data_IF_400771085968
#
_entry.id   IF_400771085968
#
_cell.length_a   1.000
_cell.length_b   1.000
_cell.length_c   1.000
_cell.angle_alpha   90.00
_cell.angle_beta   90.00
_cell.angle_gamma   90.00
#
_symmetry.space_group_name_H-M   'P 1'
#
loop_
_entity.id
_entity.type
_entity.pdbx_description
1 polymer ?
#
# COMPACT_ATOMS: atom_id res chain seq x y z
N UNK A 1 -12.34 35.24 -69.90
CA UNK A 1 -12.99 33.64 -69.74
C UNK A 1 -12.46 33.61 -68.50
N UNK A 2 -12.73 34.11 -66.92
CA UNK A 2 -12.24 33.68 -65.55
C UNK A 2 -13.03 32.14 -65.32
N UNK A 3 -12.35 31.40 -65.03
CA UNK A 3 -12.79 30.14 -63.96
C UNK A 3 -12.73 30.27 -62.39
N UNK A 4 -13.72 30.70 -61.75
CA UNK A 4 -13.49 30.76 -60.60
C UNK A 4 -13.44 29.54 -60.21
N UNK A 5 -12.21 29.06 -59.33
CA UNK A 5 -12.76 28.17 -58.21
C UNK A 5 -13.44 28.55 -56.84
N UNK A 6 -13.85 27.67 -56.98
CA UNK A 6 -14.91 27.60 -55.45
C UNK A 6 -14.25 27.07 -54.97
N UNK A 7 -13.96 27.85 -53.58
CA UNK A 7 -13.45 27.45 -52.12
C UNK A 7 -14.67 26.77 -51.35
N UNK A 8 -14.87 25.58 -51.24
CA UNK A 8 -15.38 25.09 -50.26
C UNK A 8 -15.28 25.09 -49.14
N UNK A 9 -16.06 25.87 -48.07
CA UNK A 9 -15.70 26.23 -46.34
C UNK A 9 -15.56 24.39 -45.87
N UNK A 10 -14.08 24.58 -45.19
CA UNK A 10 -13.61 23.82 -44.52
C UNK A 10 -14.59 23.71 -42.88
N UNK A 11 -15.77 24.16 -42.93
CA UNK A 11 -16.41 24.47 -41.33
C UNK A 11 -17.46 23.49 -40.90
N UNK A 12 -17.84 22.02 -41.58
CA UNK A 12 -18.20 21.00 -41.17
C UNK A 12 -18.20 20.11 -40.71
N UNK A 13 -16.81 20.00 -39.70
CA UNK A 13 -15.75 18.99 -39.78
C UNK A 13 -16.16 18.57 -38.23
N UNK A 14 -16.40 19.34 -37.41
CA UNK A 14 -16.41 19.37 -36.08
C UNK A 14 -17.39 20.31 -35.06
N UNK A 15 -18.61 19.67 -35.55
CA UNK A 15 -19.81 19.94 -34.64
C UNK A 15 -20.55 18.93 -34.88
N UNK A 16 -19.78 17.76 -33.55
CA UNK A 16 -20.73 17.05 -33.07
C UNK A 16 -21.66 18.12 -32.27
N UNK A 17 -23.25 17.69 -32.62
CA UNK A 17 -23.86 18.55 -31.72
C UNK A 17 -23.71 17.98 -30.04
N UNK A 18 -23.94 18.94 -28.89
CA UNK A 18 -24.11 18.80 -27.57
C UNK A 18 -24.74 17.59 -27.29
N UNK A 19 -25.61 17.88 -27.85
CA UNK A 19 -26.35 15.68 -27.57
C UNK A 19 -25.90 14.54 -28.48
N UNK A 20 -24.77 14.79 -29.01
CA UNK A 20 -24.14 13.61 -29.49
C UNK A 20 -22.87 13.13 -28.56
N UNK A 21 -22.20 14.44 -28.07
CA UNK A 21 -21.65 14.14 -27.06
C UNK A 21 -21.97 13.99 -25.67
N UNK A 22 -22.87 14.21 -25.12
CA UNK A 22 -24.31 14.15 -24.24
C UNK A 22 -24.28 12.14 -24.14
N UNK A 23 -25.02 11.88 -25.03
CA UNK A 23 -24.71 10.44 -25.55
C UNK A 23 -23.77 9.61 -25.40
N UNK A 24 -22.59 9.87 -26.05
CA UNK A 24 -21.89 8.93 -25.69
C UNK A 24 -20.81 9.09 -24.55
N UNK A 25 -21.17 9.81 -23.76
CA UNK A 25 -20.32 10.31 -22.02
C UNK A 25 -21.37 9.12 -21.06
N UNK A 26 -22.16 8.77 -21.61
CA UNK A 26 -23.33 8.28 -20.64
C UNK A 26 -23.22 6.69 -19.93
N UNK A 27 -21.69 6.05 -20.21
CA UNK A 27 -21.67 4.91 -19.63
C UNK A 27 -21.10 5.33 -17.84
N UNK A 28 -22.28 5.17 -17.35
CA UNK A 28 -21.98 5.00 -15.90
C UNK A 28 -21.17 3.97 -15.58
N UNK A 29 -20.57 3.99 -14.44
CA UNK A 29 -19.67 2.95 -13.74
C UNK A 29 -20.90 1.98 -12.89
N UNK A 30 -20.62 0.50 -12.94
CA UNK A 30 -21.23 -0.16 -11.98
C UNK A 30 -21.83 -0.01 -10.80
N UNK A 31 -22.83 -0.11 -10.34
CA UNK A 31 -23.14 0.76 -9.10
C UNK A 31 -22.08 -0.16 -8.09
N UNK A 32 -21.77 -0.84 -8.18
CA UNK A 32 -20.76 -1.49 -7.06
C UNK A 32 -18.95 -1.71 -7.83
N UNK A 33 -18.43 -0.21 -8.64
CA UNK A 33 -17.51 0.45 -8.87
C UNK A 33 -17.05 0.28 -7.59
N UNK A 34 -15.79 0.07 -6.99
CA UNK A 34 -14.84 1.12 -6.16
C UNK A 34 -13.89 1.94 -6.48
N UNK A 35 -14.16 2.89 -5.42
CA UNK A 35 -13.63 4.13 -6.02
C UNK A 35 -12.56 4.09 -4.56
N UNK A 36 -11.39 4.18 -4.94
CA UNK A 36 -10.62 4.07 -3.43
C UNK A 36 -9.16 4.77 -3.87
N UNK A 37 -8.52 4.58 -2.41
CA UNK A 37 -7.24 4.99 -2.79
C UNK A 37 -6.52 4.19 -1.72
N UNK A 38 -5.02 4.49 -1.90
CA UNK A 38 -3.95 3.35 -1.02
C UNK A 38 -2.90 4.34 -0.06
N UNK A 39 -2.53 3.63 1.22
CA UNK A 39 -1.90 4.17 2.23
C UNK A 39 -1.10 2.55 2.61
N UNK A 40 0.23 2.63 3.25
CA UNK A 40 0.93 1.53 3.95
C UNK A 40 0.84 2.01 5.02
N UNK A 41 1.07 1.44 5.73
CA UNK A 41 1.44 1.03 7.22
C UNK A 41 3.15 2.03 8.03
N UNK A 42 3.73 1.59 7.13
CA UNK A 42 5.19 2.27 7.65
C UNK A 42 4.96 4.03 6.79
N UNK A 43 4.66 3.66 5.78
CA UNK A 43 4.69 5.30 5.33
C UNK A 43 3.36 6.48 5.92
N UNK A 44 2.41 5.33 6.93
CA UNK A 44 1.39 6.41 7.24
C UNK A 44 1.08 6.32 8.64
N UNK A 45 1.21 5.35 9.47
CA UNK A 45 1.03 5.63 11.03
C UNK A 45 1.60 5.72 11.39
N UNK A 46 2.78 6.33 11.40
CA UNK A 46 3.34 6.84 12.87
C UNK A 46 3.75 5.75 13.84
N UNK A 47 3.59 6.06 15.23
CA UNK A 47 3.28 5.13 15.90
C UNK A 47 4.65 4.38 16.68
N UNK A 48 5.86 4.37 15.78
CA UNK A 48 6.70 3.33 15.41
C UNK A 48 7.25 2.95 16.21
N UNK A 49 6.95 2.96 18.24
CA UNK A 49 7.38 2.63 19.32
C UNK A 49 6.40 2.57 20.20
N UNK A 50 5.18 2.20 19.44
CA UNK A 50 4.05 2.52 20.61
C UNK A 50 3.27 0.99 20.45
N UNK A 51 2.74 0.74 21.82
CA UNK A 51 2.06 -0.63 21.40
C UNK A 51 2.81 -1.87 21.91
N UNK A 52 3.99 -1.87 21.74
CA UNK A 52 4.34 -3.00 21.62
C UNK A 52 5.13 -3.08 19.98
N UNK A 53 4.91 -2.18 18.95
CA UNK A 53 5.48 -2.41 17.88
C UNK A 53 6.97 -2.88 17.99
N UNK A 54 7.47 -3.85 16.88
CA UNK A 54 8.91 -3.78 16.97
C UNK A 54 9.44 -2.91 15.94
N UNK A 55 10.73 -2.57 15.53
CA UNK A 55 11.37 -1.84 14.81
C UNK A 55 11.33 -2.97 13.09
N UNK A 56 11.06 -1.61 12.60
CA UNK A 56 12.02 -2.49 11.07
C UNK A 56 12.85 -1.88 10.03
N UNK A 57 13.37 -2.54 9.16
CA UNK A 57 14.88 -2.37 8.36
C UNK A 57 14.92 -0.57 7.78
N UNK A 58 13.89 -0.41 8.00
CA UNK A 58 13.39 1.23 7.37
C UNK A 58 14.07 2.45 8.63
N UNK A 59 13.73 2.24 9.76
CA UNK A 59 13.66 2.63 11.10
C UNK A 59 15.51 3.36 10.76
N UNK A 60 15.91 1.99 11.30
CA UNK A 60 17.77 2.06 11.03
C UNK A 60 18.19 3.09 10.06
N UNK A 61 17.44 2.46 9.02
CA UNK A 61 17.84 2.84 7.22
C UNK A 61 17.77 4.90 7.23
N UNK A 62 16.89 5.18 7.77
CA UNK A 62 16.23 6.44 7.38
C UNK A 62 17.37 7.06 8.72
N UNK A 63 17.23 6.89 9.82
CA UNK A 63 18.21 7.87 10.80
C UNK A 63 19.86 7.45 10.48
N UNK A 64 20.06 6.85 9.59
CA UNK A 64 21.60 6.90 9.76
C UNK A 64 21.99 7.79 7.90
N UNK A 65 21.00 7.55 7.31
CA UNK A 65 20.99 8.18 5.83
C UNK A 65 20.79 9.49 5.28
N UNK A 66 19.28 9.55 6.17
CA UNK A 66 18.42 10.53 5.80
C UNK A 66 17.77 11.48 7.07
N UNK A 67 18.66 11.29 7.92
CA UNK A 67 17.65 12.07 9.65
C UNK A 67 16.90 12.53 9.86
N UNK A 68 15.67 11.58 9.13
CA UNK A 68 14.36 11.84 9.67
C UNK A 68 13.84 10.40 9.96
N UNK A 69 13.00 10.17 10.61
CA UNK A 69 12.10 8.68 11.15
C UNK A 69 10.67 8.86 10.53
N UNK A 70 10.01 7.03 10.62
CA UNK A 70 8.41 7.58 10.02
C UNK A 70 7.77 8.22 11.04
N UNK A 71 8.09 9.01 12.29
CA UNK A 71 7.72 9.22 13.64
C UNK A 71 7.46 10.77 13.18
N UNK A 72 6.46 11.53 13.20
CA UNK A 72 4.61 11.11 13.12
C UNK A 72 4.62 10.25 12.23
N UNK A 73 4.53 10.61 11.02
CA UNK A 73 4.05 10.04 9.37
C UNK A 73 2.84 11.27 9.25
N UNK A 74 1.97 10.57 8.75
CA UNK A 74 0.78 10.60 9.08
C UNK A 74 -0.22 10.65 10.05
N UNK A 75 0.36 9.89 11.08
CA UNK A 75 -0.21 9.37 12.20
C UNK A 75 -1.60 8.70 12.17
N UNK A 76 -1.88 8.15 11.11
CA UNK A 76 -2.77 7.29 10.71
C UNK A 76 -3.17 6.46 11.96
N UNK A 77 -2.43 5.62 12.73
CA UNK A 77 -2.71 5.04 14.13
C UNK A 77 -3.32 5.43 14.31
N UNK A 78 -3.41 7.01 15.02
CA UNK A 78 -4.52 7.84 16.03
C UNK A 78 -5.25 7.86 14.82
N UNK A 79 -5.49 8.63 13.98
CA UNK A 79 -6.31 9.48 12.72
C UNK A 79 -7.33 8.45 12.02
N UNK A 80 -7.27 7.31 11.74
CA UNK A 80 -7.80 6.61 11.38
C UNK A 80 -9.71 6.97 10.95
N UNK A 81 -9.82 6.86 12.23
CA UNK A 81 -11.64 6.99 12.52
C UNK A 81 -11.79 8.92 12.04
N UNK A 82 -10.59 9.73 12.04
CA UNK A 82 -11.16 10.93 10.81
C UNK A 82 -11.15 10.44 9.28
N UNK A 83 -9.89 10.08 9.43
CA UNK A 83 -9.93 9.83 7.65
C UNK A 83 -10.15 9.45 7.06
N UNK A 84 -11.03 8.54 7.54
CA UNK A 84 -12.00 7.20 7.34
C UNK A 84 -13.73 7.63 6.80
N UNK A 85 -13.75 8.84 8.01
CA UNK A 85 -15.06 9.53 7.98
C UNK A 85 -15.03 10.65 6.61
N UNK A 86 -13.65 11.26 6.74
CA UNK A 86 -13.61 11.93 5.59
C UNK A 86 -13.55 11.13 4.10
N UNK A 87 -13.13 10.22 4.25
CA UNK A 87 -13.11 8.88 3.04
C UNK A 87 -14.74 8.91 2.35
N UNK A 88 -15.45 8.51 3.32
CA UNK A 88 -17.09 8.36 3.39
C UNK A 88 -17.70 9.59 3.17
N UNK A 89 -16.98 10.61 3.56
CA UNK A 89 -17.70 12.22 3.00
C UNK A 89 -17.49 12.41 1.32
N UNK A 90 -15.88 11.80 0.84
CA UNK A 90 -16.06 12.16 -0.17
C UNK A 90 -16.25 11.07 -1.06
N UNK A 91 -17.42 9.90 -0.73
CA UNK A 91 -17.65 9.01 -1.92
C UNK A 91 -16.83 8.01 -1.98
N UNK A 92 -15.27 7.97 -1.27
CA UNK A 92 -14.75 6.81 -1.23
C UNK A 92 -15.43 5.19 -0.39
N UNK A 93 -14.97 4.58 -1.02
CA UNK A 93 -15.83 3.29 -0.60
C UNK A 93 -14.62 1.93 -0.88
N UNK A 94 -13.58 2.43 -0.92
CA UNK A 94 -12.40 1.43 -0.76
C UNK A 94 -10.86 2.05 -0.10
N UNK A 95 -10.46 1.31 0.70
CA UNK A 95 -8.95 1.93 0.71
C UNK A 95 -8.25 0.68 0.74
N UNK A 96 -6.73 0.73 0.27
CA UNK A 96 -5.72 -0.37 0.74
C UNK A 96 -4.98 0.37 1.65
N UNK A 97 -4.55 -0.45 2.38
CA UNK A 97 -3.95 -0.36 3.68
C UNK A 97 -3.02 -1.14 3.78
N UNK A 98 -1.75 -1.71 4.35
CA UNK A 98 -1.29 -2.46 5.33
C UNK A 98 -0.89 -3.12 6.63
N UNK A 99 -0.97 -4.09 6.64
CA UNK A 99 -0.44 -4.45 8.16
C UNK A 99 0.75 -4.24 8.27
N UNK A 100 1.00 -3.56 9.56
CA UNK A 100 3.06 -3.80 9.66
C UNK A 100 3.09 -4.78 10.40
N UNK A 101 3.90 -5.88 9.85
CA UNK A 101 4.16 -7.08 10.45
C UNK A 101 4.65 -7.45 11.69
N UNK A 102 5.64 -5.81 12.16
CA UNK A 102 6.14 -5.97 13.28
C UNK A 102 5.41 -5.54 14.49
N UNK A 103 4.17 -5.03 13.76
CA UNK A 103 2.75 -4.70 14.89
C UNK A 103 2.42 -6.19 15.48
N UNK A 104 2.64 -6.97 14.32
CA UNK A 104 1.59 -8.07 14.92
C UNK A 104 2.86 -9.17 15.20
N UNK A 105 3.74 -9.14 15.06
CA UNK A 105 5.16 -10.03 15.59
C UNK A 105 6.17 -9.23 15.21
N UNK A 106 6.57 -8.71 16.95
CA UNK A 106 7.45 -7.75 16.91
C UNK A 106 9.20 -7.98 16.74
N UNK A 107 9.02 -9.46 16.55
CA UNK A 107 10.66 -9.73 15.76
C UNK A 107 9.96 -10.41 14.47
N UNK A 108 8.99 -10.33 13.84
CA UNK A 108 8.81 -11.04 13.04
C UNK A 108 8.48 -12.82 12.89
N UNK A 109 8.65 -13.40 14.18
CA UNK A 109 7.70 -14.28 14.39
C UNK A 109 7.63 -14.42 16.12
N UNK A 110 7.19 -15.61 16.32
CA UNK A 110 7.14 -15.74 17.69
C UNK A 110 5.89 -15.46 19.04
N UNK A 111 6.27 -14.46 19.43
CA UNK A 111 4.89 -14.10 20.79
C UNK A 111 4.35 -13.22 19.84
N UNK A 112 2.79 -13.24 19.27
CA UNK A 112 1.92 -12.36 19.03
C UNK A 112 1.62 -10.89 20.09
N UNK A 113 1.58 -9.76 19.35
CA UNK A 113 1.56 -8.55 19.99
C UNK A 113 0.28 -8.60 20.04
N UNK A 114 -0.75 -8.76 21.31
CA UNK A 114 -2.17 -8.55 21.14
C UNK A 114 -2.92 -6.95 21.09
N UNK A 115 -1.77 -5.97 21.46
CA UNK A 115 -2.00 -4.84 21.19
C UNK A 115 -2.22 -4.22 19.51
N UNK A 116 -1.41 -4.76 18.90
CA UNK A 116 -0.85 -4.63 17.59
C UNK A 116 -2.55 -5.16 16.62
N UNK A 117 -2.59 -6.22 17.07
CA UNK A 117 -3.99 -6.89 16.92
C UNK A 117 -4.92 -6.40 16.90
N UNK A 118 -5.43 -6.08 17.91
CA UNK A 118 -7.01 -4.86 18.78
C UNK A 118 -6.47 -3.99 17.82
N UNK A 119 -5.33 -2.94 17.62
CA UNK A 119 -5.27 -1.92 16.36
C UNK A 119 -6.55 -2.12 15.30
N UNK A 120 -5.92 -3.40 14.61
CA UNK A 120 -6.33 -3.75 13.30
C UNK A 120 -7.36 -4.06 13.14
N UNK A 121 -8.23 -4.64 14.21
CA UNK A 121 -9.28 -4.66 14.21
C UNK A 121 -10.76 -3.89 14.75
N UNK A 122 -10.16 -2.94 15.10
CA UNK A 122 -10.40 -1.62 15.31
C UNK A 122 -10.71 -0.56 14.07
N UNK A 123 -9.43 -0.67 13.25
CA UNK A 123 -9.46 -0.13 11.84
C UNK A 123 -10.45 -0.82 11.24
N UNK A 124 -10.15 -2.34 10.79
CA UNK A 124 -11.05 -2.79 10.24
C UNK A 124 -12.66 -2.33 10.56
N UNK A 125 -12.54 -2.56 11.87
CA UNK A 125 -14.09 -2.46 11.89
C UNK A 125 -14.52 -1.07 11.63
N UNK A 126 -14.22 0.15 12.13
CA UNK A 126 -13.81 1.26 11.32
C UNK A 126 -14.50 1.82 9.89
N UNK A 127 -13.40 0.93 9.24
CA UNK A 127 -14.03 0.48 7.53
C UNK A 127 -14.97 0.44 7.67
N UNK A 128 -15.34 -0.93 8.02
CA UNK A 128 -16.49 -1.36 7.88
C UNK A 128 -17.55 -0.38 8.54
N UNK A 129 -17.86 -0.13 9.31
CA UNK A 129 -18.70 1.39 9.97
C UNK A 129 -18.93 2.36 8.73
N UNK A 130 -18.10 2.94 8.44
CA UNK A 130 -18.49 3.88 6.69
C UNK A 130 -18.16 3.53 5.65
N UNK A 131 -18.51 2.09 5.21
CA UNK A 131 -18.89 1.93 4.19
C UNK A 131 -17.70 2.18 3.24
N UNK A 132 -16.30 1.93 3.91
CA UNK A 132 -15.15 1.71 3.22
C UNK A 132 -14.80 0.24 3.26
N UNK A 133 -14.95 -0.45 1.80
CA UNK A 133 -14.15 -1.65 2.04
C UNK A 133 -12.53 -1.87 2.42
N UNK A 134 -12.01 -2.38 2.65
CA UNK A 134 -10.03 -2.55 3.10
C UNK A 134 -9.69 -4.03 2.27
N UNK A 135 -8.60 -3.28 1.57
CA UNK A 135 -7.82 -4.14 0.79
C UNK A 135 -6.51 -4.06 1.86
N UNK A 136 -6.40 -5.09 2.17
CA UNK A 136 -5.09 -5.31 2.74
C UNK A 136 -3.82 -5.89 2.44
N UNK A 137 -2.74 -5.16 2.72
CA UNK A 137 -1.63 -5.94 2.21
C UNK A 137 -0.59 -6.19 3.20
N UNK A 138 -0.27 -7.99 3.42
CA UNK A 138 0.58 -8.25 4.47
C UNK A 138 2.10 -7.72 4.25
N UNK A 139 2.73 -7.22 3.44
CA UNK A 139 4.34 -6.95 3.47
C UNK A 139 4.06 -6.10 2.09
N UNK A 140 4.41 -4.47 3.13
CA UNK A 140 4.58 -3.07 1.78
C UNK A 140 6.01 -2.26 2.42
N UNK A 141 7.04 -3.15 1.96
CA UNK A 141 8.77 -2.94 2.29
C UNK A 141 8.89 -2.53 3.61
N UNK A 142 8.18 -3.13 4.71
CA UNK A 142 8.45 -2.94 6.21
C UNK A 142 8.92 -3.63 7.03
N UNK A 143 9.91 -4.94 6.42
CA UNK A 143 10.53 -6.25 7.06
C UNK A 143 10.93 -5.86 8.43
N UNK A 144 10.40 -6.55 9.53
CA UNK A 144 11.14 -6.53 10.76
C UNK A 144 12.54 -6.69 10.88
N UNK A 145 12.76 -5.71 11.53
CA UNK A 145 14.22 -5.61 11.61
C UNK A 145 15.44 -7.23 11.84
N UNK A 146 14.69 -7.88 12.75
CA UNK A 146 15.41 -9.31 13.16
C UNK A 146 15.74 -10.14 12.19
N UNK A 147 14.30 -10.19 10.92
CA UNK A 147 14.28 -10.92 9.94
C UNK A 147 15.42 -9.90 8.62
N UNK A 148 15.20 -8.94 8.75
CA UNK A 148 16.37 -8.21 7.74
C UNK A 148 17.57 -8.50 8.46
N UNK A 149 17.89 -8.09 9.64
CA UNK A 149 19.50 -8.59 9.83
C UNK A 149 19.51 -9.92 10.12
N UNK A 150 18.75 -10.68 9.73
CA UNK A 150 19.23 -12.54 9.33
C UNK A 150 18.97 -12.58 8.01
N UNK A 151 19.10 -11.68 6.92
CA UNK A 151 19.24 -11.81 5.77
C UNK A 151 17.91 -11.58 4.55
N UNK A 152 17.38 -11.17 5.45
CA UNK A 152 15.56 -10.61 5.00
C UNK A 152 15.04 -12.22 3.78
N UNK A 153 14.58 -11.76 2.57
CA UNK A 153 13.70 -13.24 1.74
C UNK A 153 15.12 -13.80 1.17
N UNK A 154 16.53 -13.59 1.36
CA UNK A 154 17.53 -14.27 0.79
C UNK A 154 17.76 -15.25 1.76
N UNK A 155 17.61 -15.01 2.87
CA UNK A 155 17.54 -16.69 3.65
C UNK A 155 15.86 -17.23 3.70
N UNK A 156 15.90 -18.21 3.48
CA UNK A 156 14.90 -19.47 3.19
C UNK A 156 13.93 -19.35 4.18
N UNK A 157 14.47 -19.25 5.72
CA UNK A 157 13.58 -19.57 6.72
C UNK A 157 12.69 -18.08 7.22
N UNK A 158 13.32 -17.35 6.76
CA UNK A 158 11.97 -16.13 6.99
C UNK A 158 11.12 -16.32 5.80
N UNK A 159 11.20 -16.64 5.13
CA UNK A 159 9.75 -17.06 4.15
C UNK A 159 8.70 -18.04 4.94
N UNK A 160 9.45 -19.10 5.81
CA UNK A 160 7.97 -19.82 6.55
C UNK A 160 7.84 -18.71 7.68
N UNK A 161 8.77 -17.77 8.36
CA UNK A 161 8.10 -16.65 9.15
C UNK A 161 6.80 -15.89 8.21
N UNK A 162 7.45 -15.07 7.49
CA UNK A 162 6.32 -15.35 6.33
C UNK A 162 5.02 -15.54 6.18
N UNK A 163 5.10 -16.97 5.75
CA UNK A 163 4.15 -18.03 5.79
C UNK A 163 2.70 -18.13 7.02
N UNK A 164 3.39 -18.10 8.34
CA UNK A 164 3.34 -17.74 9.37
C UNK A 164 2.33 -17.01 9.73
N UNK A 165 3.07 -15.65 9.65
CA UNK A 165 2.34 -14.59 9.71
C UNK A 165 1.30 -14.30 8.71
N UNK A 166 1.62 -14.85 7.49
CA UNK A 166 0.15 -14.50 6.80
C UNK A 166 -1.00 -15.65 6.77
N UNK A 167 -0.71 -16.48 7.40
CA UNK A 167 -1.63 -17.34 7.91
C UNK A 167 -2.35 -17.46 9.39
N UNK A 168 -1.53 -16.28 10.15
CA UNK A 168 -2.01 -16.12 11.43
C UNK A 168 -3.27 -15.06 10.93
N UNK A 169 -2.48 -14.26 9.83
CA UNK A 169 -3.65 -12.68 9.73
C UNK A 169 -5.07 -13.10 8.90
N UNK A 170 -4.89 -14.53 8.39
CA UNK A 170 -6.24 -14.80 7.43
C UNK A 170 -6.72 -15.55 8.06
N UNK A 171 -6.22 -15.75 9.05
CA UNK A 171 -7.36 -16.64 10.60
C UNK A 171 -7.92 -15.47 11.32
N UNK A 172 -6.85 -14.73 11.59
CA UNK A 172 -7.19 -13.44 13.00
C UNK A 172 -8.28 -12.68 12.30
N UNK A 173 -8.07 -12.05 11.08
CA UNK A 173 -9.14 -10.70 10.77
C UNK A 173 -10.20 -11.62 10.01
N UNK A 174 -11.09 -12.49 9.65
CA UNK A 174 -12.19 -12.99 9.17
C UNK A 174 -13.17 -11.67 8.63
N UNK A 175 -13.40 -10.56 8.76
CA UNK A 175 -13.60 -9.26 8.56
C UNK A 175 -13.12 -8.83 7.05
N UNK A 176 -11.39 -9.46 6.58
CA UNK A 176 -10.82 -9.09 5.62
C UNK A 176 -11.12 -9.70 4.63
N UNK A 177 -11.86 -9.19 2.89
CA UNK A 177 -12.44 -10.03 1.82
C UNK A 177 -10.84 -10.03 1.16
N UNK A 178 -10.00 -8.92 1.12
CA UNK A 178 -9.27 -8.58 -0.04
C UNK A 178 -8.20 -8.80 0.60
N UNK A 179 -7.05 -9.39 -0.14
CA UNK A 179 -6.10 -9.53 0.30
C UNK A 179 -4.38 -9.65 -0.39
N UNK A 180 -3.76 -9.27 -0.45
CA UNK A 180 -2.46 -8.81 -1.46
C UNK A 180 -1.67 -9.08 -0.30
N UNK A 181 -0.39 -9.99 -0.99
CA UNK A 181 0.71 -10.40 -0.11
C UNK A 181 2.00 -9.56 -0.25
N UNK A 182 2.09 -9.21 -1.29
CA UNK A 182 3.44 -7.98 -1.51
C UNK A 182 3.01 -6.73 -2.38
N UNK A 183 3.36 -5.50 -2.18
CA UNK A 183 3.56 -4.95 -2.86
C UNK A 183 5.08 -5.09 -3.15
N UNK A 184 5.06 -4.65 -4.56
CA UNK A 184 6.05 -4.33 -6.02
C UNK A 184 7.24 -5.33 -5.41
N UNK A 185 7.00 -6.27 -6.10
CA UNK A 185 8.32 -7.48 -5.47
C UNK A 185 9.60 -6.97 -6.70
N UNK A 186 9.36 -6.49 -7.65
CA UNK A 186 10.79 -6.01 -8.16
C UNK A 186 10.99 -5.08 -7.82
N UNK A 187 10.61 -3.68 -7.37
CA UNK A 187 11.28 -2.49 -6.88
C UNK A 187 12.21 -3.03 -5.76
N UNK A 188 11.36 -4.17 -4.50
CA UNK A 188 12.04 -4.54 -3.23
C UNK A 188 13.78 -4.68 -3.47
N UNK A 189 13.80 -5.47 -4.30
CA UNK A 189 14.52 -6.06 -4.63
C UNK A 189 16.17 -5.44 -5.65
N UNK A 190 15.24 -4.31 -6.44
CA UNK A 190 16.00 -3.37 -7.27
C UNK A 190 16.64 -2.60 -6.16
N UNK A 191 15.64 -2.11 -5.58
CA UNK A 191 15.77 -1.15 -4.23
C UNK A 191 17.28 -2.23 -3.20
N UNK A 192 16.53 -2.97 -2.80
CA UNK A 192 17.95 -3.54 -1.89
C UNK A 192 19.60 -3.48 -2.51
N UNK A 193 19.53 -3.92 -3.46
CA UNK A 193 20.51 -5.07 -4.13
C UNK A 193 20.87 -4.39 -5.65
N UNK A 194 20.41 -3.59 -6.06
CA UNK A 194 20.57 -2.72 -7.32
C UNK A 194 21.02 -1.95 -7.49
N UNK A 195 20.20 -0.81 -6.66
CA UNK A 195 20.27 0.84 -6.75
C UNK A 195 21.05 1.25 -5.47
N UNK A 196 20.68 0.46 -4.67
CA UNK A 196 21.08 0.88 -3.07
C UNK A 196 20.36 1.82 -2.45
N UNK A 197 19.00 1.87 -2.90
CA UNK A 197 17.93 3.00 -2.34
C UNK A 197 16.85 2.58 -0.98
N UNK A 198 16.92 1.14 -1.14
CA UNK A 198 16.28 0.32 0.11
C UNK A 198 17.01 -0.10 1.01
N UNK A 199 16.50 -0.36 2.48
CA UNK A 199 17.82 -0.71 3.29
C UNK A 199 17.53 -2.66 2.30
N UNK A 200 19.34 -2.98 2.56
CA UNK A 200 20.16 -3.00 3.08
C UNK A 200 21.10 -1.84 2.57
N UNK A 201 20.81 -0.91 1.32
CA UNK A 201 21.67 0.11 0.83
C UNK A 201 22.69 -1.31 -0.16
N UNK A 202 22.98 -2.00 -0.45
CA UNK A 202 23.29 -2.60 -1.25
C UNK A 202 23.30 -1.96 -3.20
N UNK A 203 24.97 -2.30 -3.42
CA UNK A 203 24.76 -1.40 -4.96
C UNK A 203 25.30 -2.40 -5.66
N UNK A 204 24.76 -2.90 -7.09
CA UNK A 204 25.43 -3.78 -7.76
C UNK A 204 25.16 -5.43 -7.41
N UNK A 205 24.85 -5.52 -7.04
CA UNK A 205 24.73 -7.20 -6.48
C UNK A 205 23.51 -7.89 -7.56
N UNK A 206 24.25 -7.91 -8.51
CA UNK A 206 22.74 -8.88 -9.22
C UNK A 206 22.66 -10.12 -9.06
N UNK A 207 23.50 -11.38 -8.27
CA UNK A 207 23.02 -12.11 -7.40
C UNK A 207 22.43 -12.09 -6.64
N UNK A 208 21.96 -10.80 -5.95
CA UNK A 208 21.01 -10.72 -4.82
C UNK A 208 19.83 -10.26 -5.17
N UNK A 209 19.95 -9.82 -6.15
CA UNK A 209 18.77 -9.10 -7.25
C UNK A 209 17.80 -10.25 -7.47
N UNK A 210 18.61 -11.11 -8.19
CA UNK A 210 18.38 -12.23 -8.95
C UNK A 210 17.19 -13.51 -7.49
N UNK A 211 18.13 -13.17 -6.65
CA UNK A 211 17.73 -14.23 -5.70
C UNK A 211 17.04 -13.69 -4.57
N UNK A 212 16.44 -12.71 -4.98
CA UNK A 212 15.48 -12.07 -3.60
C UNK A 212 14.21 -11.93 -4.51
N UNK A 213 14.13 -12.21 -5.83
CA UNK A 213 12.75 -12.50 -6.51
C UNK A 213 12.49 -13.65 -6.62
#
# INVERSE_FOLDING_TARGET
MEKGTSLTPLRSLFILSNQEIGEKMTKTLPKDFIFGGATAAYQAEGATHTDGKGPVAWDKYLADNYWYTAEPASDFYHKYPVDLQLAEEYGVNGIRISIAWSRIFPTGYGEVNTKGVEFYHKLFAECHKRHVEPFVTLHHFDTPEALHSNGDFLNRENIEHFVDYAAFCFEEFPEVNYWTTFNEIGPIGDGQYLVGKFPPGIQYDLAKVFQSH
#
